data_IF_006995979584
#
_entry.id   IF_006995979584
#
_cell.length_a   1.000
_cell.length_b   1.000
_cell.length_c   1.000
_cell.angle_alpha   90.00
_cell.angle_beta   90.00
_cell.angle_gamma   90.00
#
_symmetry.space_group_name_H-M   'P 1'
#
loop_
_entity.id
_entity.type
_entity.pdbx_description
1 polymer ?
#
# COMPACT_ATOMS: atom_id res chain seq x y z
N UNK A 1 -20.92 -20.65 -4.86
CA UNK A 1 -20.26 -20.27 -3.66
C UNK A 1 -20.01 -18.83 -4.05
N UNK A 2 -20.24 -17.93 -3.12
CA UNK A 2 -20.03 -16.35 -3.06
C UNK A 2 -18.46 -16.69 -2.25
N UNK A 3 -17.40 -16.27 -2.81
CA UNK A 3 -16.35 -15.57 -1.94
C UNK A 3 -16.46 -14.43 -0.92
N UNK A 4 -16.01 -14.17 0.31
CA UNK A 4 -15.97 -13.69 1.81
C UNK A 4 -14.79 -12.68 1.05
N UNK A 5 -15.16 -11.12 0.86
CA UNK A 5 -14.27 -10.05 0.93
C UNK A 5 -13.15 -10.18 1.78
N UNK A 6 -12.21 -10.16 1.12
CA UNK A 6 -11.05 -9.62 1.85
C UNK A 6 -10.59 -7.97 2.09
N UNK A 7 -10.21 -7.98 3.16
CA UNK A 7 -10.42 -6.42 3.40
C UNK A 7 -8.83 -6.02 3.70
N UNK A 8 -9.17 -5.26 3.95
CA UNK A 8 -6.99 -4.52 3.06
C UNK A 8 -6.93 -3.69 4.63
N UNK A 9 -5.70 -3.61 4.83
CA UNK A 9 -5.31 -2.14 5.59
C UNK A 9 -4.05 -1.63 4.49
N UNK A 10 -3.89 0.10 4.21
CA UNK A 10 -3.31 0.73 3.40
C UNK A 10 -2.55 1.46 4.12
N UNK A 11 -1.23 1.27 3.55
CA UNK A 11 -0.40 1.81 4.21
C UNK A 11 0.19 3.08 2.95
N UNK A 12 0.88 4.48 3.72
CA UNK A 12 1.11 5.28 2.73
C UNK A 12 3.11 5.35 3.04
N UNK A 13 3.65 5.12 2.23
CA UNK A 13 5.19 5.21 2.13
C UNK A 13 5.68 6.73 1.82
N UNK A 14 6.27 7.76 2.25
CA UNK A 14 6.44 9.50 2.40
C UNK A 14 8.35 8.69 2.36
N UNK A 15 8.87 10.20 1.67
CA UNK A 15 10.45 9.96 2.34
C UNK A 15 10.15 11.31 2.03
N UNK A 16 11.29 11.78 2.96
CA UNK A 16 11.56 13.46 2.85
C UNK A 16 12.40 13.90 1.64
N UNK A 17 13.17 13.22 1.02
CA UNK A 17 14.10 13.59 0.08
C UNK A 17 14.08 13.06 -0.95
N UNK A 18 14.18 11.31 -0.60
CA UNK A 18 14.63 10.12 -1.61
C UNK A 18 13.35 10.04 -2.68
N UNK A 19 13.38 9.78 -4.01
CA UNK A 19 12.88 9.77 -4.84
C UNK A 19 11.91 8.44 -4.45
N UNK A 20 10.76 7.98 -4.64
CA UNK A 20 10.14 7.04 -4.86
C UNK A 20 9.57 6.47 -5.58
N UNK A 21 8.93 7.44 -7.03
CA UNK A 21 8.38 7.54 -7.99
C UNK A 21 9.38 6.95 -8.95
N UNK A 22 9.02 6.52 -10.00
CA UNK A 22 9.81 5.75 -11.07
C UNK A 22 11.26 5.11 -10.68
N UNK A 23 11.18 5.04 -9.66
CA UNK A 23 12.29 3.69 -9.04
C UNK A 23 11.98 2.40 -8.64
N UNK A 24 11.04 1.88 -9.28
CA UNK A 24 10.46 0.35 -9.44
C UNK A 24 9.69 0.17 -8.49
N UNK A 25 9.42 0.96 -6.77
CA UNK A 25 9.59 0.88 -5.39
C UNK A 25 8.33 -0.46 -5.51
N UNK A 26 7.18 -0.29 -6.35
CA UNK A 26 5.92 -0.78 -6.17
C UNK A 26 6.49 -2.42 -6.94
N UNK A 27 6.99 -2.61 -7.54
CA UNK A 27 7.70 -3.71 -8.09
C UNK A 27 8.78 -4.44 -7.15
N UNK A 28 9.72 -3.96 -6.50
CA UNK A 28 10.31 -4.21 -5.29
C UNK A 28 9.70 -4.84 -4.30
N UNK A 29 8.45 -3.91 -3.89
CA UNK A 29 7.81 -4.42 -2.96
C UNK A 29 6.34 -5.86 -3.45
N UNK A 30 5.96 -5.53 -4.38
CA UNK A 30 5.41 -6.41 -5.00
C UNK A 30 6.30 -8.35 -5.20
N UNK A 31 7.78 -7.69 -5.47
CA UNK A 31 8.29 -9.13 -5.38
C UNK A 31 8.92 -9.54 -3.81
N UNK A 32 9.08 -8.67 -2.98
CA UNK A 32 9.22 -9.23 -1.40
C UNK A 32 7.79 -9.95 -0.93
N UNK A 33 6.72 -9.31 -1.30
CA UNK A 33 5.94 -10.35 -0.64
C UNK A 33 5.76 -11.55 -1.43
N UNK A 34 5.97 -11.65 -2.91
CA UNK A 34 5.86 -13.06 -3.83
C UNK A 34 6.89 -13.76 -3.12
N UNK A 35 7.78 -13.44 -2.79
CA UNK A 35 9.39 -14.60 -1.97
C UNK A 35 8.23 -14.85 -0.70
N UNK A 36 7.79 -14.54 -0.11
CA UNK A 36 7.10 -14.99 0.89
C UNK A 36 5.97 -15.93 1.13
N UNK A 37 5.40 -15.72 0.02
CA UNK A 37 3.95 -16.68 -0.71
C UNK A 37 3.02 -15.46 0.00
N UNK A 38 2.85 -13.98 -0.11
CA UNK A 38 2.00 -13.46 0.82
C UNK A 38 1.36 -12.62 0.10
N UNK A 39 0.11 -12.43 0.06
CA UNK A 39 -0.48 -11.01 -1.41
C UNK A 39 0.02 -9.78 -0.58
N UNK A 40 -0.15 -8.79 -1.90
CA UNK A 40 0.17 -7.34 -1.46
C UNK A 40 -0.69 -6.57 -2.72
N UNK A 41 -0.91 -5.48 -2.36
CA UNK A 41 -1.31 -4.42 -3.39
C UNK A 41 -0.43 -3.53 -3.28
N UNK A 42 0.04 -2.95 -4.81
CA UNK A 42 0.96 -1.63 -4.71
C UNK A 42 0.58 -0.50 -6.02
N UNK A 43 0.36 0.85 -5.03
CA UNK A 43 -0.04 1.61 -6.29
C UNK A 43 0.73 3.22 -6.06
N UNK A 44 1.00 3.92 -7.05
CA UNK A 44 1.61 5.01 -6.98
C UNK A 44 0.48 5.64 -6.52
N UNK A 45 0.30 6.91 -5.68
CA UNK A 45 -0.72 7.78 -5.46
C UNK A 45 -0.75 8.67 -6.69
N UNK A 46 -1.67 9.14 -6.88
CA UNK A 46 -2.21 10.19 -8.01
C UNK A 46 -2.90 10.86 -7.46
N UNK A 47 -3.29 11.05 -5.97
CA UNK A 47 -3.95 12.27 -5.12
C UNK A 47 -3.26 12.76 -4.31
N UNK A 48 -1.57 12.65 -4.16
CA UNK A 48 -0.84 13.06 -3.49
C UNK A 48 0.84 13.10 -4.09
N UNK A 49 1.36 13.94 -4.29
CA UNK A 49 2.43 13.83 -5.05
C UNK A 49 3.59 13.07 -4.17
N UNK A 50 4.48 12.28 -4.76
CA UNK A 50 5.72 11.44 -4.40
C UNK A 50 5.20 10.38 -3.56
N UNK A 51 4.55 9.96 -3.54
CA UNK A 51 3.84 9.03 -2.69
C UNK A 51 3.67 7.90 -3.55
N UNK A 52 3.55 6.69 -3.04
CA UNK A 52 3.76 4.83 -3.02
C UNK A 52 2.34 4.27 -1.71
N UNK A 53 1.39 3.91 -2.10
CA UNK A 53 0.56 3.09 -0.93
C UNK A 53 0.60 1.76 -1.45
N UNK A 54 0.55 0.64 -1.01
CA UNK A 54 0.75 -0.86 -0.22
C UNK A 54 -0.46 -0.80 0.39
N UNK A 55 -0.81 -2.09 0.45
CA UNK A 55 -2.03 -2.46 1.35
C UNK A 55 -1.73 -4.44 1.34
N UNK A 56 -1.99 -4.83 2.76
CA UNK A 56 -2.03 -6.10 3.36
C UNK A 56 -3.49 -6.56 3.65
N UNK A 57 -3.79 -7.55 3.75
CA UNK A 57 -4.76 -8.58 4.01
C UNK A 57 -5.01 -7.54 5.38
N UNK A 58 -6.06 -7.53 5.79
CA UNK A 58 -6.63 -7.05 7.55
C UNK A 58 -5.70 -7.57 8.44
N UNK A 59 -5.51 -7.11 8.98
CA UNK A 59 -4.43 -7.51 10.39
C UNK A 59 -2.95 -8.60 9.98
N UNK A 60 -2.48 -8.29 9.28
CA UNK A 60 -1.06 -8.90 8.67
C UNK A 60 -0.37 -8.09 9.11
N UNK A 61 1.20 -8.17 10.43
CA UNK A 61 1.72 -8.07 10.26
C UNK A 61 2.99 -7.43 9.12
N UNK A 62 2.85 -5.53 9.15
CA UNK A 62 3.78 -4.67 8.26
C UNK A 62 5.36 -4.64 8.72
N UNK A 63 5.78 -5.10 10.02
CA UNK A 63 7.09 -5.22 10.43
C UNK A 63 8.31 -5.06 9.49
N UNK A 64 7.86 -6.04 8.76
CA UNK A 64 9.23 -6.82 7.99
C UNK A 64 9.49 -6.10 6.56
N UNK A 65 8.17 -5.66 6.13
CA UNK A 65 7.95 -4.68 4.69
C UNK A 65 8.78 -3.45 5.58
N UNK A 66 8.38 -2.75 6.75
CA UNK A 66 8.72 -1.54 6.87
C UNK A 66 10.43 -2.28 7.20
N UNK A 67 10.88 -2.37 7.71
CA UNK A 67 11.85 -2.73 8.12
C UNK A 67 13.09 -2.91 6.52
N UNK A 68 12.37 -3.60 5.90
CA UNK A 68 13.01 -4.11 4.20
C UNK A 68 12.77 -2.98 3.40
N UNK A 69 12.00 -1.45 4.04
CA UNK A 69 12.02 -0.25 3.21
C UNK A 69 12.84 0.54 3.80
N UNK A 70 12.91 0.75 5.05
CA UNK A 70 14.12 1.47 5.58
C UNK A 70 15.50 0.92 5.22
N UNK A 71 15.74 -0.21 4.82
CA UNK A 71 17.31 -0.43 4.64
C UNK A 71 17.49 0.02 3.21
N UNK A 72 16.65 -0.02 2.60
CA UNK A 72 16.80 0.34 0.73
C UNK A 72 16.91 2.09 0.57
N UNK A 73 15.76 2.68 1.44
CA UNK A 73 15.75 3.73 1.61
C UNK A 73 15.68 4.71 3.06
N UNK A 74 16.43 6.00 3.02
CA UNK A 74 17.06 5.88 4.38
C UNK A 74 16.03 7.15 5.09
N UNK A 75 15.33 7.43 4.29
CA UNK A 75 14.43 8.78 4.85
C UNK A 75 12.90 8.19 4.76
N UNK A 76 12.58 7.18 4.93
CA UNK A 76 11.12 6.43 4.54
C UNK A 76 10.19 6.93 5.99
N UNK A 77 9.24 7.43 5.75
CA UNK A 77 8.34 6.62 6.65
C UNK A 77 7.04 6.56 6.04
N UNK A 78 6.75 5.45 6.81
CA UNK A 78 5.18 4.03 6.69
C UNK A 78 3.91 4.66 7.52
N UNK A 79 2.98 5.01 7.19
CA UNK A 79 1.70 5.27 7.61
C UNK A 79 0.78 4.55 7.71
N UNK A 80 0.25 3.80 8.60
CA UNK A 80 -1.56 3.10 7.95
C UNK A 80 -2.30 4.06 8.04
N UNK A 81 -2.80 4.61 6.87
CA UNK A 81 -3.82 5.18 6.06
C UNK A 81 -5.24 5.41 6.31
N UNK A 82 -5.83 3.48 6.48
CA UNK A 82 -6.96 3.12 6.30
C UNK A 82 -6.68 2.09 6.28
N UNK A 83 -8.18 1.02 7.11
CA UNK A 83 -8.01 0.36 7.48
C UNK A 83 -8.94 -1.03 7.64
N UNK A 84 -9.39 -2.16 7.03
CA UNK A 84 -10.31 -3.09 7.15
C UNK A 84 -11.06 -2.89 5.86
N UNK A 85 -10.41 -2.50 4.82
CA UNK A 85 -11.10 -1.25 3.46
C UNK A 85 -11.43 -3.09 2.36
N UNK A 86 -12.41 -3.21 2.10
CA UNK A 86 -12.76 -3.95 0.88
C UNK A 86 -12.44 -3.54 -0.04
N UNK A 87 -11.93 -4.71 -1.05
CA UNK A 87 -11.79 -3.92 -2.84
C UNK A 87 -11.20 -2.42 -2.97
N UNK A 88 -9.64 -2.27 -2.10
CA UNK A 88 -9.28 -1.00 -2.11
C UNK A 88 -8.76 -0.59 -3.27
N UNK A 89 -8.87 0.60 -3.95
CA UNK A 89 -8.46 1.28 -4.84
C UNK A 89 -7.58 2.64 -4.04
N UNK A 90 -6.07 2.09 -4.15
CA UNK A 90 -4.80 2.85 -3.27
C UNK A 90 -4.37 3.95 -4.19
N UNK A 91 -4.24 4.14 -5.46
CA UNK A 91 -4.01 5.57 -6.32
C UNK A 91 -4.85 6.62 -5.69
N UNK A 92 -6.33 6.58 -5.03
CA UNK A 92 -7.38 7.35 -4.42
C UNK A 92 -7.67 7.58 -3.38
N UNK A 93 -7.23 8.02 -2.40
CA UNK A 93 -8.12 7.58 -1.18
C UNK A 93 -9.46 7.77 -1.13
N UNK A 94 -9.89 8.50 -1.38
CA UNK A 94 -11.25 9.08 -1.39
C UNK A 94 -12.08 8.29 -2.33
N UNK A 95 -11.75 7.48 -3.44
CA UNK A 95 -12.54 6.66 -4.25
C UNK A 95 -13.06 6.07 -3.07
N UNK A 96 -12.32 4.84 -2.07
CA UNK A 96 -13.08 3.85 -0.96
C UNK A 96 -13.91 4.07 -0.04
N UNK A 97 -14.70 5.57 -0.81
CA UNK A 97 -15.57 6.17 -0.30
C UNK A 97 -17.28 5.89 -0.42
N UNK A 98 -17.74 4.71 -0.09
CA UNK A 98 -18.61 3.61 -1.39
C UNK A 98 -19.67 5.05 -1.25
N UNK A 99 -20.41 5.86 -0.37
CA UNK A 99 -21.29 6.45 0.06
C UNK A 99 -21.28 7.86 -1.60
N UNK A 100 -19.68 7.90 -2.08
CA UNK A 100 -19.55 8.71 -3.30
C UNK A 100 -20.72 8.41 -4.45
N UNK A 101 -20.55 6.97 -4.49
CA UNK A 101 -21.64 6.44 -5.75
C UNK A 101 -22.39 5.77 -5.56
N UNK A 102 -23.68 6.14 -6.73
CA UNK A 102 -24.29 5.60 -7.03
C UNK A 102 -24.31 4.50 -8.46
N UNK A 103 -24.86 3.40 -8.13
CA UNK A 103 -24.86 2.37 -9.12
C UNK A 103 -26.20 2.23 -10.05
#
# INVERSE_FOLDING_TARGET
MVMELVNWDIYEIRTEKSPINGVMLRGRIRKFFLEKNRNVLAENTEDIEKSVRFALPSKEDASEIIEYLNKIIPDVSVELVKENTPNPILSKLRVNIEDRYTL
#
